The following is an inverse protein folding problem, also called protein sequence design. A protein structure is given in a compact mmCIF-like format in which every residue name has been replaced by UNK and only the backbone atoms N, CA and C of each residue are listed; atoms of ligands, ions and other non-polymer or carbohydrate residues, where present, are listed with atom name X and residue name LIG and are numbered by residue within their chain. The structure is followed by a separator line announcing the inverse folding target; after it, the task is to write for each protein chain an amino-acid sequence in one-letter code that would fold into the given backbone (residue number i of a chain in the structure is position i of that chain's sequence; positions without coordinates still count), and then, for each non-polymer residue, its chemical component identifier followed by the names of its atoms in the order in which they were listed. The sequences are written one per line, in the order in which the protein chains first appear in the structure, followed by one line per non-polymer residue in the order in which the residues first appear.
data_IF_538358728060
#
_entry.id   IF_538358728060
#
_cell.length_a   1.000
_cell.length_b   1.000
_cell.length_c   1.000
_cell.angle_alpha   90.00
_cell.angle_beta   90.00
_cell.angle_gamma   90.00
#
_symmetry.space_group_name_H-M   'P 1'
#
loop_
_entity.id
_entity.type
_entity.pdbx_description
1 polymer ?
#
# COMPACT_ATOMS: atom_id res chain seq x y z
N UNK A 1 -12.18 28.08 13.47
CA UNK A 1 -12.65 28.45 14.73
C UNK A 1 -11.84 27.48 16.00
N UNK A 2 -10.79 28.35 16.85
CA UNK A 2 -10.21 28.04 17.61
C UNK A 2 -10.38 27.09 19.35
N UNK A 3 -10.25 26.51 19.78
CA UNK A 3 -10.58 25.89 20.58
C UNK A 3 -11.80 26.49 21.59
N UNK A 4 -11.15 27.64 22.31
CA UNK A 4 -11.98 28.77 22.94
C UNK A 4 -13.53 28.55 22.51
N UNK A 5 -13.97 28.83 21.29
CA UNK A 5 -15.07 29.42 21.08
C UNK A 5 -15.73 27.77 20.58
N UNK A 6 -15.00 26.86 20.21
CA UNK A 6 -15.95 25.22 21.02
C UNK A 6 -15.63 25.05 22.54
N UNK A 7 -15.34 25.44 23.66
CA UNK A 7 -15.92 25.00 24.70
C UNK A 7 -16.94 26.21 25.01
N UNK A 8 -17.38 27.31 24.17
CA UNK A 8 -18.63 27.99 24.32
C UNK A 8 -19.78 27.55 23.69
N UNK A 9 -19.40 26.54 22.91
CA UNK A 9 -20.44 26.09 22.00
C UNK A 9 -21.04 24.93 23.06
N UNK A 10 -20.08 24.33 23.62
CA UNK A 10 -20.45 23.27 23.80
C UNK A 10 -20.98 22.96 25.54
N UNK A 11 -20.54 24.21 26.13
CA UNK A 11 -21.28 24.68 27.66
C UNK A 11 -22.61 25.53 27.66
N UNK A 12 -22.80 25.74 25.86
CA UNK A 12 -24.21 26.61 25.84
C UNK A 12 -25.23 25.75 24.59
N UNK A 13 -24.65 24.53 24.58
CA UNK A 13 -25.13 24.00 23.51
C UNK A 13 -24.96 22.51 23.58
N UNK A 14 -24.90 21.66 24.54
CA UNK A 14 -24.29 20.62 25.09
C UNK A 14 -25.18 19.15 24.02
N UNK A 15 -26.63 19.78 24.30
CA UNK A 15 -27.52 18.44 23.72
C UNK A 15 -28.26 18.93 22.58
N UNK A 16 -28.07 19.98 21.94
CA UNK A 16 -28.88 20.89 20.92
C UNK A 16 -27.99 20.28 19.67
N UNK A 17 -26.62 19.97 19.69
CA UNK A 17 -25.74 19.63 18.86
C UNK A 17 -25.15 18.24 18.78
N UNK A 18 -25.57 17.39 17.64
CA UNK A 18 -25.13 15.93 17.84
C UNK A 18 -23.72 15.34 17.07
N UNK A 19 -23.38 14.31 16.96
CA UNK A 19 -22.48 13.90 16.57
C UNK A 19 -22.80 14.40 15.40
N UNK A 20 -24.51 14.44 14.12
CA UNK A 20 -24.09 14.32 13.22
C UNK A 20 -24.38 16.23 12.75
N UNK A 21 -24.74 16.95 13.69
CA UNK A 21 -25.32 18.05 13.95
C UNK A 21 -24.02 19.04 13.35
N UNK A 22 -22.72 18.39 14.48
CA UNK A 22 -21.83 19.76 14.72
C UNK A 22 -21.02 19.98 13.07
N UNK A 23 -21.02 18.78 12.06
CA UNK A 23 -20.60 19.50 10.89
C UNK A 23 -21.46 21.12 10.62
N UNK A 24 -22.87 21.03 10.44
CA UNK A 24 -23.58 22.32 10.00
C UNK A 24 -23.50 23.73 10.71
N UNK A 25 -22.53 23.14 11.89
CA UNK A 25 -22.16 24.55 12.46
C UNK A 25 -20.49 24.96 11.64
N UNK A 26 -19.95 24.34 11.17
CA UNK A 26 -18.76 24.44 10.71
C UNK A 26 -18.71 25.13 9.62
N UNK A 27 -17.74 26.60 9.55
CA UNK A 27 -17.48 27.61 8.58
C UNK A 27 -17.26 26.82 7.00
N UNK A 28 -16.18 25.66 7.66
CA UNK A 28 -15.43 25.31 6.54
C UNK A 28 -14.83 24.01 7.07
N UNK A 29 -14.31 22.80 6.22
CA UNK A 29 -13.43 21.43 6.63
C UNK A 29 -12.43 21.88 7.45
N UNK A 30 -11.59 23.12 7.65
CA UNK A 30 -10.74 23.13 8.63
C UNK A 30 -10.66 23.49 10.21
N UNK A 31 -12.39 24.08 10.12
CA UNK A 31 -13.03 23.60 11.60
C UNK A 31 -13.43 22.46 12.04
N UNK A 32 -14.43 21.69 10.65
CA UNK A 32 -14.75 20.61 10.80
C UNK A 32 -13.51 19.94 11.84
N UNK A 33 -12.51 19.65 10.97
CA UNK A 33 -11.41 18.80 11.48
C UNK A 33 -11.00 19.19 12.20
N UNK A 34 -11.21 20.06 12.96
CA UNK A 34 -10.52 20.47 14.11
C UNK A 34 -10.96 20.20 15.48
N UNK A 35 -12.36 20.19 15.33
CA UNK A 35 -13.25 19.59 16.04
C UNK A 35 -13.49 18.06 16.29
N UNK A 36 -13.02 17.46 14.90
CA UNK A 36 -13.28 16.00 15.34
C UNK A 36 -11.40 15.34 15.96
N UNK A 37 -10.47 16.30 15.92
CA UNK A 37 -9.31 16.51 16.52
C UNK A 37 -9.67 16.06 18.10
N UNK A 38 -10.09 17.73 18.28
CA UNK A 38 -10.65 17.63 19.68
C UNK A 38 -11.66 16.56 20.03
N UNK A 39 -12.47 16.02 19.57
CA UNK A 39 -13.70 14.75 19.94
C UNK A 39 -12.29 13.29 20.23
N UNK A 40 -11.39 13.58 19.24
CA UNK A 40 -10.51 12.20 18.66
C UNK A 40 -9.15 12.65 20.79
N UNK A 41 -8.97 13.49 20.94
CA UNK A 41 -8.20 14.07 22.58
C UNK A 41 -9.16 13.79 23.95
N UNK A 42 -10.46 13.43 23.26
CA UNK A 42 -11.11 12.77 24.32
C UNK A 42 -12.36 14.38 25.01
N UNK A 43 -12.25 15.16 24.00
CA UNK A 43 -12.85 16.46 24.44
C UNK A 43 -14.48 16.29 24.07
N UNK A 44 -15.23 16.64 24.63
CA UNK A 44 -17.00 16.85 24.22
C UNK A 44 -17.59 15.37 24.45
N UNK A 45 -16.84 14.28 24.90
CA UNK A 45 -17.11 13.02 24.47
C UNK A 45 -18.67 12.54 24.92
N UNK A 46 -19.00 13.50 26.17
CA UNK A 46 -20.11 13.16 26.86
C UNK A 46 -21.31 13.61 25.88
N UNK A 47 -21.79 14.43 25.13
CA UNK A 47 -22.63 14.58 23.99
C UNK A 47 -22.55 14.76 22.82
N UNK A 48 -21.18 15.20 22.08
CA UNK A 48 -20.44 15.27 20.62
C UNK A 48 -20.18 14.08 19.89
N UNK A 49 -19.41 13.41 20.97
CA UNK A 49 -18.90 12.37 19.98
C UNK A 49 -19.88 10.97 20.07
N UNK A 50 -20.10 10.11 19.39
CA UNK A 50 -20.33 8.63 18.85
C UNK A 50 -19.58 7.82 19.42
N UNK A 51 -19.38 7.24 20.02
CA UNK A 51 -18.61 5.84 20.53
C UNK A 51 -18.39 4.83 19.22
N UNK A 52 -19.70 4.99 18.51
CA UNK A 52 -19.69 3.82 17.02
C UNK A 52 -19.45 4.62 15.91
N UNK A 53 -18.15 6.02 15.98
CA UNK A 53 -18.04 6.52 15.20
C UNK A 53 -16.88 5.72 14.84
N UNK A 54 -16.90 5.60 13.16
CA UNK A 54 -15.38 5.42 12.54
C UNK A 54 -13.86 6.23 12.99
N UNK A 55 -14.44 7.36 13.50
CA UNK A 55 -13.46 8.14 13.86
C UNK A 55 -12.36 7.40 14.99
N UNK A 56 -13.02 6.87 15.38
CA UNK A 56 -12.32 6.41 16.91
C UNK A 56 -11.11 5.37 16.18
N UNK A 57 -11.63 4.50 14.79
CA UNK A 57 -10.84 3.20 14.36
C UNK A 57 -9.73 3.99 13.63
N UNK A 58 -9.95 5.52 12.95
CA UNK A 58 -8.75 6.21 12.50
C UNK A 58 -8.02 7.10 13.47
N UNK A 59 -8.05 7.36 14.29
CA UNK A 59 -7.14 8.36 15.09
C UNK A 59 -6.35 8.99 14.90
N UNK A 60 -5.35 8.49 14.35
CA UNK A 60 -4.00 8.99 13.67
C UNK A 60 -4.10 9.85 12.41
N UNK A 61 -4.90 9.21 11.87
CA UNK A 61 -5.41 9.32 10.23
C UNK A 61 -6.12 11.39 10.38
N UNK A 62 -6.92 11.12 12.06
CA UNK A 62 -7.70 12.18 12.33
C UNK A 62 -6.93 13.24 12.33
N UNK A 63 -5.85 12.86 13.37
CA UNK A 63 -5.11 14.18 13.44
C UNK A 63 -4.23 14.46 12.86
N UNK A 64 -3.88 14.00 11.33
CA UNK A 64 -3.05 14.06 10.33
C UNK A 64 -4.56 14.56 9.01
N UNK A 65 -5.16 14.81 9.54
CA UNK A 65 -6.26 15.37 8.73
C UNK A 65 -7.18 14.64 8.02
N UNK A 66 -7.44 13.21 7.40
CA UNK A 66 -8.34 12.77 7.26
C UNK A 66 -9.57 11.96 8.00
N UNK A 67 -10.80 12.26 7.30
CA UNK A 67 -11.64 12.15 8.47
C UNK A 67 -12.38 11.32 7.88
N UNK A 68 -12.52 9.81 8.55
CA UNK A 68 -13.65 8.73 7.80
C UNK A 68 -14.96 8.94 8.05
N UNK A 69 -15.49 8.83 7.25
CA UNK A 69 -17.12 9.18 6.57
C UNK A 69 -17.56 8.01 6.88
N UNK A 70 -17.57 6.55 6.45
CA UNK A 70 -18.25 5.10 6.27
C UNK A 70 -17.37 4.24 5.86
N UNK A 71 -17.79 3.25 6.35
CA UNK A 71 -16.81 1.76 5.47
C UNK A 71 -17.77 0.90 5.10
N UNK A 72 -17.09 -0.43 4.32
CA UNK A 72 -18.13 -1.48 4.24
C UNK A 72 -16.83 -2.56 4.64
N UNK A 73 -17.48 -3.03 5.69
CA UNK A 73 -16.30 -4.42 5.94
C UNK A 73 -17.23 -5.22 6.17
N UNK A 74 -16.33 -5.99 4.52
CA UNK A 74 -17.16 -7.68 4.07
C UNK A 74 -16.09 -8.53 4.57
N UNK A 75 -15.26 -8.26 5.61
CA UNK A 75 -14.57 -9.81 5.83
C UNK A 75 -15.44 -11.21 6.10
N UNK A 76 -16.23 -10.40 6.66
CA UNK A 76 -17.14 -11.74 7.13
C UNK A 76 -18.20 -12.64 5.82
N UNK A 77 -18.30 -11.80 4.72
CA UNK A 77 -19.71 -11.81 3.75
C UNK A 77 -18.88 -13.12 2.49
N UNK A 78 -17.98 -13.75 2.55
CA UNK A 78 -17.08 -14.42 1.67
C UNK A 78 -17.88 -16.19 2.54
N UNK A 79 -19.00 -16.52 2.21
CA UNK A 79 -19.73 -17.68 2.64
C UNK A 79 -20.46 -18.19 1.46
N UNK A 80 -20.12 -19.32 1.46
CA UNK A 80 -21.10 -19.93 0.41
C UNK A 80 -22.44 -20.67 1.37
N UNK A 81 -23.45 -20.32 1.22
CA UNK A 81 -24.83 -19.69 1.80
C UNK A 81 -25.65 -21.30 1.47
N UNK A 82 -25.83 -22.32 2.34
CA UNK A 82 -26.61 -23.41 2.22
C UNK A 82 -27.94 -22.01 1.82
N UNK A 83 -28.76 -21.53 1.39
CA UNK A 83 -29.93 -21.50 1.55
C UNK A 83 -30.80 -23.00 1.20
N UNK A 84 -31.71 -23.47 2.27
CA UNK A 84 -32.30 -24.51 1.60
C UNK A 84 -33.22 -24.89 0.74
N UNK A 85 -32.88 -24.41 -0.45
CA UNK A 85 -33.26 -25.13 -2.17
C UNK A 85 -32.31 -24.40 -2.54
N UNK A 86 -30.79 -23.12 -2.74
CA UNK A 86 -30.32 -23.04 -3.40
C UNK A 86 -28.90 -23.13 -2.76
N UNK A 87 -27.54 -23.25 -3.76
CA UNK A 87 -26.10 -22.55 -3.26
C UNK A 87 -25.73 -21.17 -3.85
N UNK A 88 -25.41 -20.60 -2.77
CA UNK A 88 -25.18 -19.41 -3.08
C UNK A 88 -24.08 -18.87 -2.75
N UNK A 89 -23.19 -17.71 -3.46
CA UNK A 89 -21.78 -17.78 -3.78
C UNK A 89 -21.67 -15.66 -4.05
N UNK A 90 -21.43 -15.58 -2.86
CA UNK A 90 -21.00 -13.99 -2.50
C UNK A 90 -19.77 -13.42 -2.60
N UNK A 91 -19.77 -12.25 -3.29
CA UNK A 91 -18.43 -11.60 -3.22
C UNK A 91 -18.54 -10.14 -2.78
N UNK A 92 -17.37 -9.88 -2.40
CA UNK A 92 -17.82 -8.37 -1.58
C UNK A 92 -16.47 -7.84 -2.01
N UNK A 93 -16.30 -6.55 -1.96
CA UNK A 93 -15.18 -5.32 -1.30
C UNK A 93 -15.21 -4.41 -0.36
N UNK A 94 -14.11 -4.25 0.49
CA UNK A 94 -14.12 -3.66 1.27
C UNK A 94 -13.85 -1.81 0.74
N UNK A 95 -14.63 -0.90 1.41
CA UNK A 95 -14.29 0.41 1.24
C UNK A 95 -14.00 0.92 2.22
N UNK A 96 -13.86 2.16 2.43
CA UNK A 96 -13.30 3.31 2.89
C UNK A 96 -13.62 4.35 1.98
N UNK A 97 -14.89 5.40 2.72
CA UNK A 97 -15.01 6.36 2.42
C UNK A 97 -14.54 7.83 3.27
N UNK A 98 -13.91 8.70 2.49
CA UNK A 98 -12.95 9.88 4.13
C UNK A 98 -13.08 11.36 3.42
N UNK A 99 -12.56 12.29 3.63
CA UNK A 99 -12.23 13.10 3.17
C UNK A 99 -11.29 13.92 4.08
N UNK A 100 -10.38 15.20 3.07
CA UNK A 100 -9.19 16.11 3.42
C UNK A 100 -9.66 17.48 2.77
N UNK A 101 -9.51 17.96 3.24
CA UNK A 101 -8.97 19.17 2.90
C UNK A 101 -8.39 20.03 2.28
N UNK A 102 -9.15 20.44 1.05
CA UNK A 102 -8.05 20.62 -0.46
C UNK A 102 -6.89 21.58 -0.28
N UNK A 103 -7.00 22.67 0.57
CA UNK A 103 -5.09 23.42 1.16
C UNK A 103 -4.52 22.59 2.20
N UNK A 104 -5.19 21.66 2.28
CA UNK A 104 -3.61 20.47 3.28
C UNK A 104 -2.82 20.67 2.45
N UNK A 105 -1.68 20.87 3.44
CA UNK A 105 0.05 20.93 3.00
C UNK A 105 0.22 19.92 2.27
N UNK A 106 -0.60 18.37 2.88
CA UNK A 106 -0.07 16.81 2.65
C UNK A 106 -1.28 16.23 1.80
N UNK A 107 -1.98 17.03 1.56
CA UNK A 107 -3.51 16.19 1.28
C UNK A 107 -3.38 15.54 -0.66
N UNK A 108 -3.05 16.52 -1.23
CA UNK A 108 -2.22 16.24 -2.80
C UNK A 108 -0.78 14.81 -2.45
N UNK A 109 0.10 15.12 -1.95
CA UNK A 109 0.57 14.02 -1.83
C UNK A 109 0.28 12.90 -1.15
N UNK A 110 -1.12 12.98 -0.40
CA UNK A 110 -1.70 11.27 -0.18
C UNK A 110 -2.83 11.10 -0.69
N UNK A 111 -3.58 11.81 -1.95
CA UNK A 111 -3.87 11.41 -3.05
C UNK A 111 -3.04 10.67 -3.70
N UNK A 112 -1.50 11.15 -4.45
CA UNK A 112 -0.59 10.70 -5.30
C UNK A 112 -0.27 9.73 -4.75
N UNK A 113 -0.04 9.42 -3.54
CA UNK A 113 0.55 8.13 -2.78
C UNK A 113 -0.66 7.07 -3.01
N UNK A 114 -1.81 7.22 -2.42
CA UNK A 114 -2.80 6.00 -2.57
C UNK A 114 -3.43 5.59 -4.35
N UNK A 115 -2.74 7.00 -5.30
CA UNK A 115 -3.50 6.84 -6.73
C UNK A 115 -1.67 5.63 -7.04
N UNK A 116 -0.78 5.44 -6.41
CA UNK A 116 0.44 4.37 -7.17
C UNK A 116 -0.13 3.06 -6.56
N UNK A 117 -0.59 3.37 -5.66
CA UNK A 117 -1.14 1.96 -4.92
C UNK A 117 -1.92 0.91 -5.68
N UNK A 118 -1.75 0.92 -7.41
CA UNK A 118 -2.33 0.05 -8.15
C UNK A 118 -2.71 -1.31 -8.04
N UNK A 119 -2.02 -1.66 -7.50
CA UNK A 119 -1.93 -3.10 -6.92
C UNK A 119 -3.31 -3.62 -6.17
N UNK A 120 -3.12 -2.70 -4.59
CA UNK A 120 -3.94 -3.06 -3.65
C UNK A 120 -5.18 -2.15 -3.61
N UNK A 121 -5.01 -1.16 -4.31
CA UNK A 121 -6.44 -0.50 -4.35
C UNK A 121 -7.02 -0.10 -5.89
N UNK A 122 -8.68 -0.14 -5.89
CA UNK A 122 -9.43 1.04 -6.63
C UNK A 122 -9.21 2.16 -5.84
N UNK A 123 -8.51 3.71 -6.41
CA UNK A 123 -9.38 5.19 -5.64
C UNK A 123 -10.54 5.68 -6.40
N UNK A 124 -10.96 6.49 -5.81
CA UNK A 124 -12.47 7.09 -6.60
C UNK A 124 -12.38 8.46 -5.79
N UNK A 125 -12.08 9.39 -6.76
CA UNK A 125 -11.83 11.31 -5.86
C UNK A 125 -12.51 12.15 -6.52
N UNK A 126 -13.19 12.93 -5.44
CA UNK A 126 -14.47 13.85 -6.03
C UNK A 126 -13.68 15.29 -4.92
N UNK A 127 -13.54 16.42 -5.99
CA UNK A 127 -14.14 17.43 -5.90
C UNK A 127 -14.91 17.79 -4.72
N UNK A 128 -15.44 18.05 -4.02
CA UNK A 128 -16.65 18.25 -2.93
C UNK A 128 -17.90 18.82 -3.62
N UNK A 129 -17.29 19.92 -3.97
CA UNK A 129 -18.49 20.62 -5.62
C UNK A 129 -18.77 19.73 -6.19
N UNK A 130 -18.19 19.03 -7.09
CA UNK A 130 -17.48 18.80 -8.91
C UNK A 130 -18.50 17.25 -8.49
N UNK A 131 -19.57 17.00 -9.44
CA UNK A 131 -20.05 15.24 -9.46
C UNK A 131 -19.08 14.74 -10.34
N UNK A 132 -18.41 15.04 -10.92
CA UNK A 132 -17.41 14.49 -11.57
C UNK A 132 -16.12 14.16 -11.07
N UNK A 133 -15.31 12.88 -11.22
CA UNK A 133 -14.26 12.67 -10.50
C UNK A 133 -13.13 13.07 -10.78
N UNK A 134 -12.41 13.33 -10.56
CA UNK A 134 -10.84 14.01 -10.46
C UNK A 134 -10.24 12.74 -11.09
N UNK A 135 -10.48 11.56 -10.20
CA UNK A 135 -9.77 10.18 -10.24
C UNK A 135 -10.72 8.74 -10.38
N UNK A 136 -10.26 8.18 -11.37
CA UNK A 136 -11.19 7.57 -11.68
C UNK A 136 -10.43 5.84 -11.85
N UNK A 137 -10.94 4.64 -11.42
CA UNK A 137 -10.38 3.55 -11.64
C UNK A 137 -10.14 2.88 -13.20
N UNK A 138 -9.14 2.30 -14.02
CA UNK A 138 -9.13 2.38 -15.30
C UNK A 138 -10.15 0.95 -15.41
N UNK A 139 -10.84 0.38 -14.46
CA UNK A 139 -11.57 -1.17 -14.73
C UNK A 139 -13.18 -0.54 -15.13
N UNK A 140 -14.01 -0.97 -15.94
CA UNK A 140 -15.14 -0.56 -16.73
C UNK A 140 -15.91 -0.76 -15.56
N UNK A 141 -15.93 -1.91 -15.28
CA UNK A 141 -16.98 -2.24 -14.59
C UNK A 141 -16.81 -2.98 -13.03
N UNK A 142 -16.89 -1.87 -12.01
CA UNK A 142 -16.23 -1.65 -10.63
C UNK A 142 -17.50 -2.61 -9.76
N UNK A 143 -17.75 -3.86 -9.45
CA UNK A 143 -18.62 -4.07 -8.44
C UNK A 143 -18.02 -3.66 -7.26
N UNK A 144 -19.40 -3.48 -5.94
CA UNK A 144 -18.98 -3.71 -4.65
C UNK A 144 -19.00 -4.71 -4.13
N UNK A 145 -20.55 -5.31 -4.31
CA UNK A 145 -21.08 -6.68 -3.65
C UNK A 145 -21.98 -7.16 -4.79
N UNK A 146 -21.90 -8.46 -5.12
CA UNK A 146 -22.40 -9.07 -5.91
C UNK A 146 -22.54 -10.56 -5.67
N UNK A 147 -23.58 -11.58 -6.16
CA UNK A 147 -24.14 -13.04 -5.89
C UNK A 147 -24.12 -13.64 -7.02
N UNK A 148 -24.13 -14.78 -7.08
CA UNK A 148 -24.47 -15.84 -8.33
C UNK A 148 -25.15 -16.83 -7.38
N UNK A 149 -25.98 -17.78 -7.85
CA UNK A 149 -27.05 -18.54 -7.06
C UNK A 149 -27.31 -20.08 -8.34
N UNK A 150 -27.62 -20.98 -7.41
CA UNK A 150 -27.51 -22.07 -8.44
C UNK A 150 -28.02 -23.39 -7.67
N UNK A 151 -28.98 -24.11 -8.52
CA UNK A 151 -30.02 -25.35 -7.09
C UNK A 151 -28.94 -26.63 -7.38
N UNK A 152 -28.00 -26.73 -8.05
CA UNK A 152 -26.62 -27.77 -7.62
C UNK A 152 -25.53 -26.56 -7.73
N UNK A 153 -24.47 -27.53 -7.03
CA UNK A 153 -22.59 -26.80 -6.91
C UNK A 153 -22.05 -26.94 -8.42
N UNK A 154 -22.40 -27.57 -9.24
CA UNK A 154 -21.47 -27.89 -10.54
C UNK A 154 -22.15 -26.42 -10.79
N UNK A 155 -23.76 -26.44 -11.12
CA UNK A 155 -24.14 -25.49 -11.85
C UNK A 155 -23.96 -23.70 -11.01
N UNK A 156 -23.28 -23.47 -9.97
CA UNK A 156 -22.56 -22.59 -9.40
C UNK A 156 -21.68 -21.51 -9.90
N UNK A 157 -20.45 -22.30 -10.99
CA UNK A 157 -19.54 -21.89 -11.70
C UNK A 157 -20.13 -21.72 -12.87
N UNK A 158 -21.19 -21.80 -13.35
CA UNK A 158 -21.23 -21.16 -14.79
C UNK A 158 -22.67 -20.15 -14.45
N UNK A 159 -23.32 -19.82 -13.21
CA UNK A 159 -24.20 -18.98 -13.26
C UNK A 159 -23.78 -17.72 -13.37
N UNK A 160 -24.66 -16.82 -14.26
CA UNK A 160 -24.07 -15.59 -14.28
C UNK A 160 -24.54 -14.52 -12.55
N UNK A 161 -23.23 -13.82 -12.77
CA UNK A 161 -22.99 -12.71 -11.76
C UNK A 161 -23.96 -11.74 -11.49
N UNK A 162 -24.80 -11.92 -10.42
CA UNK A 162 -25.65 -10.45 -10.47
C UNK A 162 -25.10 -9.45 -9.54
N UNK A 163 -24.96 -8.23 -9.51
CA UNK A 163 -24.57 -7.09 -9.01
C UNK A 163 -25.25 -6.24 -8.04
N UNK A 164 -25.31 -6.50 -6.69
CA UNK A 164 -26.25 -5.82 -5.41
C UNK A 164 -25.86 -4.82 -5.61
N UNK A 165 -24.70 -4.13 -5.21
CA UNK A 165 -23.73 -2.78 -4.99
C UNK A 165 -22.87 -2.38 -6.18
N UNK A 166 -23.23 -1.22 -6.29
CA UNK A 166 -21.84 -0.87 -7.22
C UNK A 166 -21.22 0.50 -6.71
N UNK A 167 -20.45 1.06 -7.42
CA UNK A 167 -20.48 2.74 -6.96
C UNK A 167 -21.16 3.19 -6.60
N UNK A 168 -21.85 3.58 -7.62
CA UNK A 168 -22.86 4.85 -7.61
C UNK A 168 -23.39 4.72 -6.72
N UNK A 169 -24.26 3.55 -6.05
CA UNK A 169 -24.48 3.20 -4.72
C UNK A 169 -23.90 4.14 -3.45
N UNK A 170 -23.02 3.39 -3.04
CA UNK A 170 -21.86 4.37 -2.63
C UNK A 170 -22.50 5.66 -2.72
N UNK A 171 -21.49 6.02 -4.01
CA UNK A 171 -22.05 7.43 -3.91
C UNK A 171 -23.29 8.37 -3.97
N UNK A 172 -24.59 8.03 -4.04
CA UNK A 172 -25.88 8.22 -3.36
C UNK A 172 -25.72 8.43 -2.22
N UNK A 173 -25.40 7.03 -1.47
CA UNK A 173 -25.01 7.30 -0.10
C UNK A 173 -24.54 8.46 0.62
N UNK A 174 -23.18 8.43 0.13
CA UNK A 174 -22.71 10.04 0.70
C UNK A 174 -23.22 11.08 0.31
N UNK A 175 -24.13 11.52 -0.85
CA UNK A 175 -25.21 12.49 -1.52
C UNK A 175 -25.80 12.56 -0.37
N UNK A 176 -26.88 11.80 0.20
CA UNK A 176 -28.10 11.49 0.73
C UNK A 176 -27.42 12.05 2.41
N UNK A 177 -26.05 11.73 2.87
CA UNK A 177 -25.71 12.54 4.22
C UNK A 177 -25.54 13.81 3.92
N UNK A 178 -25.13 14.51 2.69
CA UNK A 178 -24.44 15.73 2.45
C UNK A 178 -25.98 16.32 2.29
N UNK A 179 -26.67 16.90 2.88
CA UNK A 179 -27.52 18.10 2.50
C UNK A 179 -26.88 19.13 1.98
N UNK A 180 -28.11 19.40 1.00
CA UNK A 180 -27.72 20.63 0.19
C UNK A 180 -26.50 21.67 0.96
N UNK A 181 -25.91 22.22 0.50
CA UNK A 181 -24.85 23.16 0.80
C UNK A 181 -23.96 23.45 1.68
N UNK A 182 -23.64 21.93 2.32
CA UNK A 182 -22.62 22.09 3.57
C UNK A 182 -21.06 22.05 2.96
N UNK A 183 -21.51 23.55 3.90
CA UNK A 183 -19.67 24.33 3.79
C UNK A 183 -18.43 23.53 3.85
N UNK A 184 -18.27 22.25 4.85
CA UNK A 184 -17.25 21.48 4.87
C UNK A 184 -17.08 20.91 3.50
N UNK A 185 -18.20 20.49 2.92
CA UNK A 185 -17.84 19.41 1.42
C UNK A 185 -17.35 20.14 0.38
N UNK A 186 -17.48 21.62 0.47
CA UNK A 186 -16.87 22.43 -0.68
C UNK A 186 -15.44 22.42 -0.62
N UNK A 187 -14.82 22.54 0.92
CA UNK A 187 -13.50 22.68 0.78
C UNK A 187 -12.98 21.65 1.05
N UNK A 188 -13.15 20.73 0.43
CA UNK A 188 -12.59 18.64 0.99
C UNK A 188 -13.16 17.97 -0.61
N UNK A 189 -11.25 17.27 -0.87
CA UNK A 189 -11.33 16.02 -1.67
C UNK A 189 -12.14 15.49 -0.60
N UNK A 190 -13.20 14.30 -1.77
CA UNK A 190 -13.55 12.93 -1.10
C UNK A 190 -13.00 12.12 -1.84
N UNK A 191 -12.94 11.13 -0.58
CA UNK A 191 -12.24 9.69 -0.96
C UNK A 191 -13.31 8.80 -1.01
N UNK A 192 -12.60 8.08 -2.14
CA UNK A 192 -13.54 6.30 -1.72
C UNK A 192 -12.19 5.74 -2.34
N UNK A 193 -11.71 4.32 -1.31
CA UNK A 193 -10.80 3.91 -1.89
C UNK A 193 -11.78 2.45 -1.23
N UNK A 194 -11.11 1.89 -2.24
CA UNK A 194 -11.65 0.40 -2.36
C UNK A 194 -11.03 -0.83 -2.70
N UNK A 195 -10.84 -2.04 -2.09
CA UNK A 195 -10.07 -2.96 -2.17
C UNK A 195 -10.07 -3.61 -3.23
N UNK A 196 -8.40 -3.93 -4.09
CA UNK A 196 -8.78 -4.08 -5.24
C UNK A 196 -8.73 -5.74 -5.67
N UNK A 197 -8.63 -6.22 -4.23
CA UNK A 197 -8.84 -7.99 -4.37
C UNK A 197 -10.44 -8.17 -3.47
N UNK A 198 -10.87 -8.80 -3.94
CA UNK A 198 -12.18 -9.46 -3.40
C UNK A 198 -11.65 -10.05 -1.58
N UNK A 199 -12.33 -10.23 -1.07
CA UNK A 199 -12.42 -10.74 0.45
C UNK A 199 -11.27 -10.60 1.25
N UNK A 200 -10.47 -9.98 0.68
CA UNK A 200 -9.37 -9.07 2.20
C UNK A 200 -9.99 -9.03 3.15
N UNK A 201 -9.04 -9.08 4.18
CA UNK A 201 -9.34 -8.28 5.55
C UNK A 201 -9.09 -7.11 5.31
N UNK A 202 -10.30 -6.26 6.47
CA UNK A 202 -11.15 -5.11 6.49
C UNK A 202 -9.16 -4.51 6.93
N UNK A 203 -8.58 -3.44 5.79
CA UNK A 203 -7.41 -3.01 6.63
C UNK A 203 -7.09 -1.29 5.98
N UNK A 204 -7.98 -0.94 5.27
CA UNK A 204 -7.98 0.37 4.29
C UNK A 204 -7.63 1.46 5.35
N UNK A 205 -8.27 1.19 6.45
CA UNK A 205 -8.17 2.40 7.69
C UNK A 205 -6.50 2.36 7.91
N UNK A 206 -5.84 1.22 8.09
CA UNK A 206 -4.18 1.24 9.02
C UNK A 206 -3.82 1.20 7.51
N UNK A 207 -4.09 0.95 6.04
CA UNK A 207 -3.18 1.24 4.93
C UNK A 207 -3.49 3.30 5.14
N UNK A 208 -4.30 3.55 5.62
CA UNK A 208 -4.58 5.11 5.16
C UNK A 208 -3.73 5.84 6.50
N UNK A 209 -3.96 5.20 7.69
CA UNK A 209 -3.21 5.75 8.31
C UNK A 209 -1.64 5.49 8.14
N UNK A 210 -0.72 4.34 7.52
CA UNK A 210 0.45 4.15 7.47
C UNK A 210 0.75 5.26 6.28
N UNK A 211 -0.03 5.15 5.60
CA UNK A 211 0.39 6.00 3.94
C UNK A 211 0.74 7.62 4.81
N UNK A 212 -0.44 8.08 5.56
CA UNK A 212 -0.48 9.22 6.45
C UNK A 212 1.08 9.50 7.26
N UNK A 213 1.49 8.42 8.08
CA UNK A 213 2.30 8.43 8.76
C UNK A 213 3.52 8.57 8.17
N UNK A 214 3.91 7.86 7.01
CA UNK A 214 5.18 8.04 5.57
C UNK A 214 5.49 9.49 5.58
N UNK A 215 4.08 9.95 4.95
CA UNK A 215 4.26 10.87 4.32
C UNK A 215 4.35 11.93 5.23
N UNK A 216 4.57 12.35 6.48
CA UNK A 216 5.08 12.70 7.56
C UNK A 216 6.28 12.66 8.56
N UNK A 217 6.96 11.37 7.53
CA UNK A 217 8.58 10.99 8.03
C UNK A 217 8.34 10.13 9.34
N UNK A 218 7.89 9.39 9.30
CA UNK A 218 7.21 7.93 10.38
C UNK A 218 6.97 8.52 11.88
N UNK A 219 6.84 9.61 11.98
CA UNK A 219 6.76 9.95 13.61
C UNK A 219 5.53 8.79 14.09
N UNK A 220 5.47 8.52 15.49
CA UNK A 220 5.34 7.49 16.33
C UNK A 220 3.42 8.28 16.70
N UNK A 221 2.37 7.87 16.62
CA UNK A 221 1.12 7.99 16.66
C UNK A 221 0.92 9.37 18.13
N UNK A 222 1.73 8.72 19.06
CA UNK A 222 1.85 9.83 20.19
C UNK A 222 2.93 11.04 19.50
N UNK A 223 3.69 11.38 18.37
CA UNK A 223 4.47 12.35 18.49
C UNK A 223 3.16 13.09 17.78
N UNK A 224 2.49 12.42 17.24
CA UNK A 224 1.25 13.14 15.98
C UNK A 224 0.58 13.68 16.97
N UNK A 225 0.14 12.97 18.00
CA UNK A 225 -1.15 13.58 18.99
C UNK A 225 -0.39 14.59 19.92
N UNK A 226 1.18 14.92 20.23
CA UNK A 226 1.87 15.47 21.04
C UNK A 226 1.32 16.89 20.18
N UNK A 227 1.77 16.50 18.58
CA UNK A 227 1.81 17.73 17.47
C UNK A 227 0.17 18.78 17.85
N UNK A 228 -0.79 17.96 17.52
CA UNK A 228 -2.24 18.28 17.62
C UNK A 228 -2.53 18.91 18.59
N UNK A 229 -1.93 18.58 20.29
CA UNK A 229 -2.49 19.32 21.68
C UNK A 229 -1.70 20.62 21.73
N UNK A 230 -0.39 20.64 21.00
CA UNK A 230 0.22 21.57 20.94
C UNK A 230 0.04 22.95 19.35
N UNK A 231 -0.59 22.28 18.71
CA UNK A 231 -1.61 23.35 17.78
C UNK A 231 -3.01 23.45 18.02
N UNK A 232 -3.70 23.27 18.83
CA UNK A 232 -4.93 23.51 19.19
C UNK A 232 -5.08 24.01 20.53
N UNK A 233 -5.00 23.21 21.44
CA UNK A 233 -5.19 23.47 22.46
C UNK A 233 -3.86 24.58 23.58
N UNK A 234 -4.74 25.40 24.02
CA UNK A 234 -4.17 26.64 24.55
C UNK A 234 -2.74 26.55 25.39
N UNK A 235 -1.86 26.84 25.48
CA UNK A 235 -0.08 26.62 26.41
C UNK A 235 -0.07 26.44 27.47
N UNK A 236 -1.24 27.20 28.63
CA UNK A 236 -1.69 27.42 29.60
C UNK A 236 -2.39 25.91 29.91
N UNK A 237 -3.16 25.05 29.49
CA UNK A 237 -3.32 23.81 29.71
C UNK A 237 -2.57 22.70 29.42
N UNK A 238 -1.74 22.65 28.14
CA UNK A 238 -1.30 21.78 27.44
C UNK A 238 -0.54 20.70 28.16
N UNK A 239 -0.45 20.56 29.11
CA UNK A 239 0.38 19.95 30.38
C UNK A 239 -0.44 18.92 30.90
N UNK A 240 -1.72 19.38 30.79
CA UNK A 240 -2.74 18.51 31.49
C UNK A 240 -3.27 17.18 30.32
N UNK A 241 -3.24 17.46 29.10
CA UNK A 241 -3.73 16.61 28.33
C UNK A 241 -2.35 16.04 28.35
N UNK A 242 -0.80 16.42 27.67
CA UNK A 242 0.31 15.67 27.31
C UNK A 242 0.47 14.91 28.59
N UNK A 243 -0.41 14.97 29.83
CA UNK A 243 0.19 13.62 30.98
C UNK A 243 -0.91 12.41 30.68
N UNK A 244 -2.26 13.01 30.77
CA UNK A 244 -3.31 12.02 30.42
C UNK A 244 -3.26 11.21 29.09
N UNK A 245 -2.79 11.79 28.02
CA UNK A 245 -2.90 10.82 27.11
C UNK A 245 -3.10 9.64 26.88
N UNK A 246 -3.93 9.04 26.27
CA UNK A 246 -3.91 7.22 25.86
C UNK A 246 -4.34 7.49 24.23
N UNK A 247 -3.65 7.16 23.48
CA UNK A 247 -3.45 6.91 22.38
C UNK A 247 -3.96 5.18 21.51
N UNK A 248 -5.47 5.16 21.29
CA UNK A 248 -5.59 3.75 19.98
C UNK A 248 -4.90 3.76 18.96
N UNK A 249 -3.86 3.09 19.07
CA UNK A 249 -3.35 2.53 17.62
C UNK A 249 -3.13 1.17 17.45
N UNK A 250 -2.99 0.03 16.04
CA UNK A 250 -2.98 -1.32 16.35
C UNK A 250 -1.15 -0.77 16.26
N UNK A 251 -1.01 -2.60 16.98
CA UNK A 251 0.23 -2.82 17.56
C UNK A 251 1.65 -2.28 16.45
N UNK A 252 1.27 -2.33 15.52
CA UNK A 252 2.19 -2.09 14.57
C UNK A 252 2.36 -0.44 14.04
N UNK A 253 1.85 0.35 14.26
CA UNK A 253 1.96 1.75 14.36
C UNK A 253 2.35 2.18 15.49
N UNK A 254 2.44 1.67 16.54
CA UNK A 254 2.86 2.37 17.96
C UNK A 254 4.16 2.91 18.19
N UNK A 255 5.36 2.08 17.57
CA UNK A 255 6.06 2.85 17.54
C UNK A 255 7.25 3.33 16.20
N UNK A 256 7.85 4.53 15.93
CA UNK A 256 8.16 4.70 14.90
C UNK A 256 9.55 3.40 14.36
N UNK A 257 9.53 3.02 12.63
CA UNK A 257 10.53 2.44 12.68
C UNK A 257 11.83 2.87 13.13
N UNK A 258 12.58 1.81 13.34
CA UNK A 258 13.91 2.01 13.66
C UNK A 258 14.65 2.85 12.69
N UNK A 259 15.41 3.74 13.41
CA UNK A 259 16.06 4.82 12.30
C UNK A 259 17.61 4.24 11.60
N UNK A 260 17.75 2.58 11.86
CA UNK A 260 18.98 2.16 10.78
C UNK A 260 18.56 0.83 10.62
N UNK A 261 18.03 0.61 9.63
CA UNK A 261 18.67 -0.54 8.75
C UNK A 261 19.89 0.33 7.36
N UNK A 262 20.83 0.67 7.64
CA UNK A 262 21.99 1.11 7.18
C UNK A 262 21.56 0.32 5.52
N UNK A 263 21.39 1.09 4.40
CA UNK A 263 21.47 0.15 3.18
C UNK A 263 21.97 1.14 2.55
N UNK A 264 23.60 0.68 2.57
CA UNK A 264 24.87 1.18 2.22
C UNK A 264 24.86 1.02 0.78
N UNK A 265 23.90 1.24 0.12
CA UNK A 265 23.90 0.94 -1.68
C UNK A 265 24.03 -0.60 -2.13
N UNK A 266 25.15 -1.08 -3.02
CA UNK A 266 25.38 -1.99 -3.87
C UNK A 266 26.45 -2.73 -2.98
N UNK A 267 26.11 -3.50 -2.46
CA UNK A 267 27.36 -4.52 -1.39
C UNK A 267 27.68 -5.24 -2.65
N UNK A 268 28.92 -5.65 -2.29
CA UNK A 268 29.82 -6.96 -2.32
C UNK A 268 29.30 -7.81 -1.85
N UNK A 269 28.98 -9.63 -2.43
CA UNK A 269 28.91 -10.67 -1.62
C UNK A 269 29.55 -11.70 -2.14
N UNK A 270 29.89 -13.10 -0.55
CA UNK A 270 30.35 -14.08 -1.16
C UNK A 270 29.53 -15.08 -1.05
N UNK A 271 28.17 -14.77 -0.73
CA UNK A 271 27.40 -16.04 -0.36
C UNK A 271 26.33 -15.69 -1.42
N UNK A 272 26.02 -16.23 -1.79
CA UNK A 272 23.84 -16.40 -2.34
C UNK A 272 23.55 -17.77 -1.72
N UNK A 273 22.32 -16.72 -1.29
CA UNK A 273 21.50 -18.25 -1.01
C UNK A 273 20.64 -19.07 -1.94
N UNK A 274 20.66 -20.44 -0.88
CA UNK A 274 19.56 -21.61 -1.76
C UNK A 274 18.61 -20.93 -2.02
N UNK A 275 18.46 -21.08 -3.69
CA UNK A 275 17.06 -20.80 -4.11
C UNK A 275 15.85 -21.58 -3.60
N UNK A 276 16.03 -22.43 -3.09
CA UNK A 276 15.13 -23.59 -1.94
C UNK A 276 14.61 -22.30 -1.18
N UNK A 277 15.50 -21.91 -0.54
CA UNK A 277 15.16 -20.69 0.89
C UNK A 277 14.79 -19.57 0.11
N UNK A 278 14.95 -19.04 -1.26
CA UNK A 278 14.24 -17.90 -1.58
C UNK A 278 12.78 -18.68 -1.63
N UNK A 279 12.25 -19.75 -2.47
CA UNK A 279 10.98 -19.74 -2.36
C UNK A 279 10.32 -20.03 -1.16
N UNK A 280 10.92 -21.16 -0.40
CA UNK A 280 10.36 -20.90 1.14
C UNK A 280 10.23 -19.87 1.91
N UNK A 281 10.92 -18.67 1.89
CA UNK A 281 10.21 -17.61 2.37
C UNK A 281 9.55 -17.06 1.20
N UNK A 282 9.44 -17.00 0.13
CA UNK A 282 8.07 -16.24 -0.50
C UNK A 282 6.80 -17.34 -0.09
N UNK A 283 6.75 -18.34 0.03
CA UNK A 283 5.60 -19.24 0.20
C UNK A 283 5.35 -18.47 2.23
N UNK A 284 6.35 -18.50 2.93
CA UNK A 284 6.05 -18.05 4.38
C UNK A 284 5.57 -16.28 3.75
N UNK A 285 6.49 -15.72 3.28
CA UNK A 285 5.70 -14.56 3.11
C UNK A 285 3.93 -14.42 2.60
N UNK A 286 3.78 -14.95 1.86
CA UNK A 286 2.49 -15.23 1.08
C UNK A 286 1.55 -15.78 2.43
N UNK A 287 1.84 -15.83 3.63
CA UNK A 287 1.14 -16.26 4.50
C UNK A 287 1.12 -15.32 5.66
N UNK A 288 2.50 -14.88 5.51
CA UNK A 288 2.67 -13.78 6.71
C UNK A 288 2.81 -12.48 5.93
N UNK A 289 2.28 -11.67 7.43
CA UNK A 289 1.64 -9.72 7.10
C UNK A 289 3.80 -9.02 7.49
N UNK A 290 4.10 -8.81 6.12
CA UNK A 290 5.37 -8.04 6.37
C UNK A 290 5.09 -6.70 7.44
N UNK A 291 6.19 -6.58 8.73
CA UNK A 291 6.17 -5.61 9.56
C UNK A 291 6.21 -4.49 8.28
N UNK A 292 5.88 -3.28 9.50
CA UNK A 292 6.18 -2.06 9.15
C UNK A 292 7.68 -1.58 8.20
N UNK A 293 8.74 -2.09 9.47
CA UNK A 293 9.94 -1.89 8.98
C UNK A 293 10.66 -2.03 8.21
N UNK A 294 9.81 -3.49 7.86
CA UNK A 294 10.33 -4.01 6.51
C UNK A 294 9.73 -3.63 5.47
N UNK A 295 8.51 -2.85 5.68
CA UNK A 295 7.82 -2.23 4.47
C UNK A 295 9.31 -0.99 4.04
N UNK A 296 8.93 -0.43 4.83
CA UNK A 296 10.15 0.77 5.18
C UNK A 296 11.34 0.95 4.20
N UNK A 297 12.09 -0.43 4.86
CA UNK A 297 12.94 -1.24 4.30
C UNK A 297 13.04 -1.29 2.67
N UNK A 298 12.15 -2.20 2.33
CA UNK A 298 11.70 -2.53 0.97
C UNK A 298 11.35 -0.75 0.10
N UNK A 299 10.57 -0.06 0.73
CA UNK A 299 10.56 0.81 -0.14
C UNK A 299 11.69 2.05 -0.57
N UNK A 300 12.46 1.86 0.77
CA UNK A 300 13.89 2.99 0.79
C UNK A 300 14.62 2.09 -0.44
N UNK A 301 14.50 1.07 -0.91
CA UNK A 301 15.62 0.72 -1.66
C UNK A 301 14.67 0.54 -3.04
N UNK A 302 13.70 0.46 -2.77
CA UNK A 302 13.10 0.88 -4.31
C UNK A 302 13.00 2.22 -4.48
N UNK A 303 12.49 3.11 -3.49
CA UNK A 303 12.81 4.08 -4.26
C UNK A 303 14.17 4.76 -4.44
N UNK A 304 15.61 4.24 -4.03
CA UNK A 304 16.92 4.47 -4.85
C UNK A 304 16.70 3.99 -6.10
N UNK A 305 16.40 2.57 -5.92
CA UNK A 305 16.31 1.99 -7.78
C UNK A 305 15.72 2.89 -8.66
N UNK A 306 14.42 3.46 -8.22
CA UNK A 306 13.71 4.10 -8.96
C UNK A 306 14.52 5.50 -9.52
N UNK A 307 15.27 6.34 -8.82
CA UNK A 307 16.07 7.42 -8.42
C UNK A 307 17.24 7.45 -9.34
N UNK A 308 17.85 5.84 -9.60
CA UNK A 308 18.67 5.27 -10.37
C UNK A 308 18.36 5.16 -12.17
N UNK A 309 17.56 5.06 -12.08
CA UNK A 309 16.99 5.05 -13.39
C UNK A 309 16.49 3.03 -13.61
N UNK A 310 16.44 2.37 -13.01
CA UNK A 310 16.54 0.45 -12.76
C UNK A 310 15.48 0.42 -13.09
N UNK A 311 14.59 0.65 -11.99
CA UNK A 311 13.01 0.49 -12.41
C UNK A 311 12.28 1.91 -12.61
N UNK A 312 11.00 1.53 -13.83
CA UNK A 312 10.18 2.87 -13.11
C UNK A 312 8.42 2.15 -12.90
N UNK A 313 7.76 3.39 -12.09
CA UNK A 313 6.93 3.10 -11.22
C UNK A 313 5.91 3.16 -12.53
N UNK A 314 4.57 2.18 -12.74
CA UNK A 314 3.71 2.26 -13.59
C UNK A 314 2.65 2.96 -13.39
N UNK A 315 1.66 3.90 -13.84
CA UNK A 315 0.78 4.34 -13.64
C UNK A 315 -0.36 3.67 -13.78
N UNK A 316 -0.64 2.54 -14.73
CA UNK A 316 -2.12 2.10 -14.68
C UNK A 316 -1.55 0.53 -14.12
N UNK A 317 -2.37 -0.41 -13.31
CA UNK A 317 -2.84 -1.64 -12.66
C UNK A 317 -2.08 -2.71 -14.58
N UNK A 318 -1.29 -3.59 -13.74
CA UNK A 318 -0.50 -4.44 -14.64
C UNK A 318 -0.58 -5.44 -14.02
N UNK A 319 -0.43 -6.97 -13.90
CA UNK A 319 -0.61 -7.82 -13.26
C UNK A 319 0.51 -7.94 -12.77
N UNK A 320 1.27 -7.89 -11.25
CA UNK A 320 2.22 -8.13 -11.05
C UNK A 320 3.20 -9.59 -11.38
N UNK A 321 4.29 -10.10 -11.61
CA UNK A 321 4.92 -11.17 -11.89
C UNK A 321 5.50 -12.14 -10.71
N UNK A 322 5.83 -10.87 -9.94
CA UNK A 322 6.78 -10.91 -8.49
C UNK A 322 6.88 -9.81 -7.56
N UNK A 323 6.56 -10.66 -6.25
CA UNK A 323 6.82 -9.55 -5.44
C UNK A 323 7.70 -9.81 -4.37
N UNK A 324 8.59 -8.78 -3.88
CA UNK A 324 9.95 -8.83 -3.35
C UNK A 324 9.82 -9.79 -1.93
N UNK A 325 11.14 -10.11 -1.37
CA UNK A 325 11.39 -10.92 -0.23
C UNK A 325 12.33 -10.95 0.00
N UNK A 326 12.31 -10.15 1.59
CA UNK A 326 13.55 -9.94 2.57
C UNK A 326 13.96 -11.16 2.88
N UNK A 327 15.39 -11.44 3.03
CA UNK A 327 16.28 -12.53 3.65
C UNK A 327 17.77 -11.56 3.71
N UNK A 328 17.89 -12.29 5.28
CA UNK A 328 19.09 -12.20 5.73
C UNK A 328 20.41 -12.62 5.49
N UNK A 329 21.45 -11.57 5.16
CA UNK A 329 22.73 -12.13 4.28
C UNK A 329 23.45 -12.73 4.94
N UNK A 330 24.65 -13.22 4.88
CA UNK A 330 25.40 -13.84 6.19
C UNK A 330 26.49 -12.84 6.60
N UNK A 331 26.52 -11.81 6.38
CA UNK A 331 26.90 -10.75 7.03
C UNK A 331 26.20 -10.19 7.97
N UNK A 332 24.90 -10.17 8.00
CA UNK A 332 23.79 -9.54 9.48
C UNK A 332 22.89 -8.82 7.95
N UNK A 333 22.89 -8.07 6.99
CA UNK A 333 22.78 -7.43 6.12
C UNK A 333 21.15 -8.48 5.99
N UNK A 334 20.26 -7.51 5.43
CA UNK A 334 18.81 -7.42 4.73
C UNK A 334 18.86 -7.35 3.34
N UNK A 335 18.33 -8.40 2.72
CA UNK A 335 18.34 -8.16 1.36
C UNK A 335 17.83 -8.54 0.26
N UNK A 336 17.31 -8.06 -0.79
CA UNK A 336 16.11 -7.77 -1.07
C UNK A 336 16.22 -8.45 -2.55
N UNK A 337 15.16 -9.60 -2.88
CA UNK A 337 15.23 -10.76 -3.77
C UNK A 337 13.56 -10.62 -4.86
N UNK A 338 13.57 -10.99 -5.77
CA UNK A 338 12.54 -11.07 -6.99
C UNK A 338 12.93 -12.28 -7.40
N UNK A 339 11.60 -13.31 -6.76
CA UNK A 339 11.57 -14.32 -7.17
C UNK A 339 10.58 -14.68 -7.84
N UNK A 340 10.65 -14.76 -9.26
CA UNK A 340 10.00 -14.63 -10.44
C UNK A 340 9.91 -16.75 -11.06
N UNK A 341 8.51 -16.82 -11.22
CA UNK A 341 8.41 -18.42 -11.26
C UNK A 341 8.51 -18.73 -12.91
N UNK A 342 9.69 -18.84 -13.01
CA UNK A 342 10.35 -19.59 -14.75
C UNK A 342 9.48 -20.80 -15.42
N UNK A 343 8.37 -21.07 -14.50
CA UNK A 343 7.62 -22.33 -15.12
C UNK A 343 5.96 -21.64 -15.91
N UNK A 344 5.90 -20.58 -15.56
CA UNK A 344 5.46 -20.13 -16.55
C UNK A 344 5.61 -19.36 -17.26
N UNK A 345 6.80 -19.06 -17.12
CA UNK A 345 7.59 -17.87 -18.34
C UNK A 345 8.01 -19.31 -19.79
N UNK A 346 7.78 -20.18 -19.23
CA UNK A 346 8.38 -21.48 -20.11
C UNK A 346 7.68 -22.14 -20.72
N UNK A 347 6.26 -21.75 -20.32
CA UNK A 347 5.03 -22.25 -21.10
C UNK A 347 4.19 -21.22 -22.77
N UNK A 348 5.07 -20.31 -22.37
CA UNK A 348 4.17 -19.33 -23.19
C UNK A 348 5.25 -19.47 -24.79
N UNK A 349 5.65 -20.25 -24.36
CA UNK A 349 6.66 -20.85 -26.07
C UNK A 349 8.06 -20.19 -26.73
N UNK A 350 9.13 -19.60 -25.39
CA UNK A 350 10.22 -18.77 -26.25
C UNK A 350 10.93 -20.27 -25.60
N UNK A 351 11.56 -20.43 -26.96
CA UNK A 351 12.70 -20.91 -26.74
C UNK A 351 13.62 -20.14 -26.13
N UNK A 352 14.39 -20.16 -24.52
CA UNK A 352 15.43 -19.52 -24.27
C UNK A 352 16.21 -19.88 -25.40
N UNK A 353 17.23 -19.55 -25.85
CA UNK A 353 18.46 -20.14 -26.65
C UNK A 353 19.73 -20.54 -25.53
N UNK A 354 19.51 -21.81 -24.57
CA UNK A 354 20.77 -22.01 -23.94
C UNK A 354 21.81 -22.08 -24.47
N UNK A 355 22.50 -20.79 -24.29
CA UNK A 355 24.13 -20.64 -24.93
C UNK A 355 25.16 -22.12 -24.51
N UNK A 356 25.82 -22.94 -24.96
CA UNK A 356 26.04 -24.14 -23.97
C UNK A 356 27.56 -23.46 -23.24
N UNK A 357 27.12 -23.96 -22.05
CA UNK A 357 28.22 -23.39 -21.20
C UNK A 357 29.57 -24.14 -21.50
N UNK A 358 30.57 -23.65 -21.34
CA UNK A 358 31.95 -24.47 -21.67
C UNK A 358 32.47 -25.01 -20.59
N UNK A 359 32.82 -26.13 -20.77
CA UNK A 359 33.24 -27.10 -19.69
C UNK A 359 34.26 -26.59 -18.54
N UNK A 360 34.01 -27.35 -17.16
CA UNK A 360 34.65 -26.90 -16.04
C UNK A 360 35.76 -26.13 -16.29
N UNK A 361 36.89 -27.32 -17.03
CA UNK A 361 38.15 -27.10 -17.23
C UNK A 361 38.69 -26.11 -18.48
N UNK A 362 37.45 -25.39 -18.77
CA UNK A 362 38.08 -24.74 -20.54
C UNK A 362 38.84 -23.93 -19.77
N UNK A 363 39.09 -23.00 -19.03
CA UNK A 363 40.09 -21.57 -18.35
C UNK A 363 41.50 -22.32 -17.59
N UNK A 364 41.45 -23.80 -17.30
CA UNK A 364 42.54 -23.84 -17.11
C UNK A 364 43.23 -24.69 -18.29
N UNK A 365 42.43 -25.27 -19.42
CA UNK A 365 42.93 -26.36 -20.81
C UNK A 365 43.45 -25.12 -21.60
N UNK A 366 42.61 -23.65 -21.59
CA UNK A 366 43.04 -22.41 -22.54
C UNK A 366 44.56 -21.75 -21.65
N UNK A 367 44.50 -21.60 -19.96
CA UNK A 367 46.00 -20.94 -19.47
C UNK A 367 46.91 -21.53 -20.07
N UNK A 368 47.22 -23.27 -19.77
CA UNK A 368 48.06 -23.99 -19.95
C UNK A 368 48.29 -23.75 -21.61
N UNK A 369 47.52 -24.06 -22.62
CA UNK A 369 47.90 -23.53 -24.01
C UNK A 369 48.49 -22.15 -24.17
N UNK A 370 47.80 -21.71 -23.64
CA UNK A 370 48.88 -19.93 -23.78
C UNK A 370 49.66 -20.05 -23.58
N UNK A 371 49.82 -20.26 -22.13
CA UNK A 371 51.70 -20.66 -21.28
C UNK A 371 52.40 -21.47 -22.32
N UNK A 372 52.00 -22.54 -22.93
CA UNK A 372 53.09 -22.66 -23.73
C UNK A 372 53.37 -22.18 -24.98
N UNK A 373 52.58 -21.20 -25.73
CA UNK A 373 53.10 -20.92 -26.51
C UNK A 373 53.50 -19.17 -26.12
N UNK A 374 52.81 -18.97 -25.26
CA UNK A 374 53.90 -17.34 -24.72
C UNK A 374 54.84 -18.63 -23.15
N UNK A 375 55.94 -18.71 -23.01
CA UNK A 375 56.60 -18.82 -21.98
C UNK A 375 56.86 -17.96 -21.12
N UNK A 376 57.40 -16.77 -21.78
CA UNK A 376 57.45 -15.28 -20.57
C UNK A 376 56.32 -14.41 -20.43
N UNK A 377 55.12 -14.66 -20.98
CA UNK A 377 53.43 -13.94 -20.86
C UNK A 377 53.50 -14.23 -19.66
N UNK A 378 52.49 -13.09 -18.93
CA UNK A 378 51.73 -13.17 -17.63
C UNK A 378 50.57 -12.87 -18.24
N UNK A 379 49.98 -13.77 -17.64
CA UNK A 379 47.95 -13.85 -17.51
C UNK A 379 47.79 -13.45 -16.18
N UNK A 380 46.88 -12.62 -16.47
CA UNK A 380 46.26 -12.22 -15.57
C UNK A 380 44.60 -12.59 -15.71
N UNK A 381 43.76 -13.63 -14.36
CA UNK A 381 42.88 -13.70 -14.51
C UNK A 381 41.88 -12.21 -13.53
N UNK A 382 41.40 -11.58 -14.25
CA UNK A 382 40.06 -10.63 -13.77
C UNK A 382 38.47 -11.70 -13.77
N UNK A 383 37.78 -10.79 -12.86
CA UNK A 383 35.99 -11.23 -12.89
C UNK A 383 35.50 -10.55 -12.94
N UNK A 384 35.35 -10.09 -14.07
CA UNK A 384 34.29 -9.17 -14.68
C UNK A 384 32.91 -9.28 -14.15
N UNK A 385 32.46 -8.52 -12.53
CA UNK A 385 31.22 -8.78 -11.67
C UNK A 385 29.99 -8.06 -12.53
N UNK A 386 29.47 -8.52 -13.45
CA UNK A 386 28.54 -8.32 -13.88
C UNK A 386 27.37 -7.13 -13.23
N UNK A 387 27.51 -6.09 -12.97
CA UNK A 387 26.21 -5.66 -12.64
C UNK A 387 25.02 -5.67 -13.45
N UNK A 388 24.61 -6.46 -12.83
CA UNK A 388 23.11 -6.28 -14.13
C UNK A 388 22.51 -5.10 -13.92
N UNK A 389 22.13 -4.30 -12.78
CA UNK A 389 21.57 -3.10 -13.06
C UNK A 389 22.36 -2.35 -13.82
N UNK A 390 23.74 -2.13 -14.29
CA UNK A 390 24.30 -1.47 -15.24
C UNK A 390 23.63 -1.99 -16.89
N UNK A 391 23.41 -2.93 -16.63
CA UNK A 391 22.96 -3.47 -18.80
C UNK A 391 21.35 -3.01 -18.66
N UNK A 392 21.17 -2.32 -20.19
CA UNK A 392 19.49 -2.25 -19.69
C UNK A 392 18.82 -3.11 -19.87
N UNK A 393 17.65 -3.62 -20.44
CA UNK A 393 16.54 -4.39 -20.48
C UNK A 393 16.36 -4.31 -22.16
N UNK A 394 16.70 -5.41 -22.88
CA UNK A 394 15.84 -5.29 -24.17
C UNK A 394 14.66 -4.88 -24.55
N UNK A 395 14.66 -4.23 -25.14
CA UNK A 395 13.08 -3.73 -25.35
C UNK A 395 12.38 -4.85 -26.02
N UNK A 396 11.70 -5.80 -24.92
CA UNK A 396 11.44 -6.70 -25.78
C UNK A 396 9.52 -6.55 -25.82
N UNK A 397 9.26 -5.58 -26.35
CA UNK A 397 7.81 -5.53 -26.37
C UNK A 397 7.45 -6.01 -27.86
N UNK A 398 8.17 -6.76 -28.48
CA UNK A 398 7.82 -7.60 -29.74
C UNK A 398 7.08 -9.01 -30.04
N UNK A 399 7.86 -9.49 -28.42
CA UNK A 399 7.80 -11.09 -28.36
C UNK A 399 6.36 -11.64 -27.23
N UNK A 400 5.69 -11.05 -27.21
CA UNK A 400 4.55 -11.33 -26.17
C UNK A 400 5.31 -11.37 -25.08
N UNK A 401 6.56 -11.32 -24.32
CA UNK A 401 6.78 -10.90 -23.09
C UNK A 401 6.17 -9.23 -22.55
N UNK A 402 5.18 -9.62 -21.80
CA UNK A 402 5.00 -8.57 -20.76
C UNK A 402 6.21 -7.67 -20.01
N UNK A 403 6.70 -6.50 -19.93
CA UNK A 403 8.17 -6.66 -19.07
C UNK A 403 8.23 -7.07 -18.03
N UNK A 404 9.03 -7.52 -17.48
CA UNK A 404 9.90 -8.37 -16.67
C UNK A 404 9.01 -6.59 -15.17
N UNK A 405 7.76 -6.98 -14.55
CA UNK A 405 7.33 -6.21 -13.21
C UNK A 405 7.06 -7.28 -12.38
N UNK A 406 6.98 -6.25 -10.70
CA UNK A 406 6.34 -6.70 -9.40
C UNK A 406 6.09 -5.53 -8.74
N UNK A 407 4.97 -5.99 -7.81
CA UNK A 407 4.67 -5.19 -7.05
C UNK A 407 5.55 -4.80 -5.41
N UNK A 408 5.34 -3.66 -4.55
CA UNK A 408 5.84 -3.65 -3.44
C UNK A 408 4.96 -3.84 -2.75
N UNK A 409 5.17 -4.18 -1.04
CA UNK A 409 3.84 -4.45 -0.21
C UNK A 409 2.64 -3.36 -0.17
N UNK A 410 2.94 -2.54 -0.20
CA UNK A 410 2.65 -1.16 0.01
C UNK A 410 1.56 -1.18 -1.38
N UNK A 411 1.40 -1.71 -2.54
CA UNK A 411 0.59 -1.83 -3.74
C UNK A 411 1.05 -1.29 -5.01
N UNK A 412 2.07 -0.66 -4.85
CA UNK A 412 2.88 0.07 -6.17
C UNK A 412 3.55 -1.22 -6.73
N UNK A 413 2.95 -1.02 -8.60
CA UNK A 413 3.63 -1.67 -9.97
C UNK A 413 4.76 -0.97 -10.24
N UNK A 414 6.15 -1.45 -10.51
CA UNK A 414 6.83 -1.38 -10.87
C UNK A 414 7.33 -1.98 -12.22
N UNK A 415 7.92 -1.52 -12.97
CA UNK A 415 8.81 -2.26 -14.31
C UNK A 415 10.48 -2.02 -14.34
N UNK A 416 11.08 -3.12 -14.67
CA UNK A 416 12.83 -3.25 -15.10
C UNK A 416 12.83 -2.64 -16.19
N UNK A 417 14.26 -1.25 -16.37
CA UNK A 417 14.57 -0.58 -17.13
C UNK A 417 15.96 -1.29 -17.15
N UNK A 418 16.71 -2.26 -16.28
CA UNK A 418 17.82 -2.55 -16.28
C UNK A 418 17.59 -4.45 -15.71
N UNK A 419 18.66 -4.81 -16.60
CA UNK A 419 19.32 -6.62 -16.60
C UNK A 419 18.77 -6.75 -14.59
N UNK A 420 18.06 -7.56 -14.57
CA UNK A 420 17.94 -8.29 -13.15
C UNK A 420 19.08 -9.44 -12.84
N UNK A 421 19.59 -9.55 -11.58
CA UNK A 421 20.70 -10.86 -11.72
C UNK A 421 19.23 -12.03 -11.45
N UNK A 422 19.53 -12.86 -12.56
CA UNK A 422 19.22 -14.22 -12.89
C UNK A 422 19.74 -15.03 -12.47
N UNK A 423 19.03 -15.80 -11.43
CA UNK A 423 19.40 -17.38 -11.05
C UNK A 423 18.73 -18.31 -11.90
N UNK A 424 19.41 -18.67 -13.02
CA UNK A 424 19.08 -19.62 -14.19
C UNK A 424 19.38 -21.09 -13.14
N UNK A 425 18.32 -21.64 -13.08
CA UNK A 425 17.98 -22.69 -12.22
C UNK A 425 19.43 -23.64 -13.06
N UNK A 426 20.17 -24.17 -12.68
CA UNK A 426 21.92 -25.07 -13.17
C UNK A 426 22.78 -24.93 -11.90
N UNK A 427 23.47 -23.84 -12.27
CA UNK A 427 24.75 -23.49 -11.14
C UNK A 427 24.54 -22.38 -10.94
N UNK A 428 25.06 -22.19 -9.01
CA UNK A 428 25.40 -20.96 -8.82
C UNK A 428 26.75 -20.62 -9.37
N UNK A 429 27.00 -19.22 -10.20
CA UNK A 429 27.80 -18.19 -10.50
C UNK A 429 28.04 -18.37 -9.43
N UNK A 430 29.04 -18.48 -8.04
CA UNK A 430 30.05 -18.27 -7.08
C UNK A 430 30.38 -16.84 -7.79
N UNK A 431 30.50 -16.55 -6.52
CA UNK A 431 30.84 -15.13 -6.12
C UNK A 431 32.53 -15.56 -5.43
#
# INVERSE_FOLDING_TARGET
MAKPAWDILYRWFPTLLTPWTVASICSNFEDYTTICKLLMLGMYNEHWFDPTSILSECTTGVYLGFVPTCKGDYTSSLRLKNETRAYVHVESRNYLCGQMAMGGGFTRDFLEELRRRTNRLHLVVYEGTNAEATVHPTEPELFMDRYRSASTREGLHDAPWTTTMTLEDIKNQLRLKTSMYDPIVVDSWQFIIIDREVGQPFELLDIVQDALLMLTGDPSPRSVAKRVIRSIIPPSIQDIFLKEMIIGCSPDLRYPPPHDVQYDGNRFRCYDPDHSMITTVQRASASEKLTRNENRFIRRVVEDMERLGIITLLPDWEEPQSQPVLMQGSDGALDLYFPYDHTKLALDGQRVTSLPFPSTNSLEDFAKSWKQQFPSGIMAKGSIQTHYCAWPMPTMKSLGNTGSNFTTPEGHVYHWNAMRKFLCGGFQLRY
#
